data_IF_956194985157
#
_entry.id   IF_956194985157
#
_cell.length_a   1.000
_cell.length_b   1.000
_cell.length_c   1.000
_cell.angle_alpha   90.00
_cell.angle_beta   90.00
_cell.angle_gamma   90.00
#
_symmetry.space_group_name_H-M   'P 1'
#
loop_
_entity.id
_entity.type
_entity.pdbx_description
1 polymer ?
#
# COMPACT_ATOMS: atom_id res chain seq x y z
N UNK A 1 -10.01 1.26 1.45
CA UNK A 1 -10.54 2.82 0.22
C UNK A 1 -11.94 1.39 -0.15
N UNK A 2 -12.66 2.67 0.19
CA UNK A 2 -14.19 2.31 -0.67
C UNK A 2 -14.15 2.71 -1.71
N UNK A 3 -14.31 2.09 -3.29
CA UNK A 3 -14.41 2.41 -4.55
C UNK A 3 -15.26 3.30 -4.63
N UNK A 4 -15.47 4.62 -4.99
CA UNK A 4 -16.98 5.60 -5.32
C UNK A 4 -17.20 5.49 -7.14
N UNK A 5 -16.40 6.05 -8.18
CA UNK A 5 -16.27 5.56 -8.97
C UNK A 5 -15.37 5.17 -9.59
N UNK A 6 -15.18 4.85 -11.45
CA UNK A 6 -14.23 4.07 -12.17
C UNK A 6 -12.88 5.60 -12.43
N UNK A 7 -12.01 5.48 -11.89
CA UNK A 7 -10.74 5.64 -12.06
C UNK A 7 -10.67 6.95 -10.02
N UNK A 8 -11.22 6.45 -9.40
CA UNK A 8 -11.46 6.52 -8.16
C UNK A 8 -9.92 6.46 -7.63
N UNK A 9 -9.58 5.30 -7.60
CA UNK A 9 -7.96 4.67 -7.35
C UNK A 9 -7.00 5.69 -7.85
N UNK A 10 -7.03 6.02 -9.41
CA UNK A 10 -5.92 6.77 -10.22
C UNK A 10 -5.79 8.87 -9.45
N UNK A 11 -7.02 8.93 -8.84
CA UNK A 11 -7.27 10.11 -8.55
C UNK A 11 -6.65 9.87 -6.98
N UNK A 12 -6.32 8.78 -6.27
CA UNK A 12 -5.79 8.66 -4.59
C UNK A 12 -4.56 9.06 -5.68
N UNK A 13 -3.55 8.17 -6.45
CA UNK A 13 -2.65 8.11 -6.46
C UNK A 13 -1.94 9.31 -6.96
N UNK A 14 -2.85 10.42 -7.59
CA UNK A 14 -2.50 11.42 -7.89
C UNK A 14 -2.52 12.65 -7.03
N UNK A 15 -3.23 12.24 -5.81
CA UNK A 15 -2.72 13.33 -4.62
C UNK A 15 -2.10 12.60 -3.74
N UNK A 16 -1.56 11.22 -3.89
CA UNK A 16 0.26 10.69 -2.88
C UNK A 16 1.42 11.11 -3.55
N UNK A 17 1.66 11.19 -5.06
CA UNK A 17 3.07 11.68 -5.76
C UNK A 17 2.93 13.41 -5.51
N UNK A 18 2.09 14.48 -5.29
CA UNK A 18 2.45 15.50 -5.42
C UNK A 18 2.76 16.13 -3.91
N UNK A 19 2.04 15.58 -2.83
CA UNK A 19 1.69 16.43 -1.67
C UNK A 19 2.22 15.43 -0.45
N UNK A 20 2.04 14.30 -0.83
CA UNK A 20 2.33 13.75 1.18
C UNK A 20 3.72 13.20 1.55
N UNK A 21 4.76 13.05 0.69
CA UNK A 21 5.54 12.25 1.44
C UNK A 21 7.34 12.55 0.91
N UNK A 22 7.67 14.14 0.71
CA UNK A 22 9.08 14.87 0.07
C UNK A 22 9.73 14.57 1.50
N UNK A 23 9.28 14.24 2.71
CA UNK A 23 9.90 14.23 4.07
C UNK A 23 10.03 12.80 5.05
N UNK A 24 8.56 11.50 4.37
CA UNK A 24 8.21 10.44 4.97
C UNK A 24 9.43 9.17 5.43
N UNK A 25 10.24 9.57 4.03
CA UNK A 25 11.28 8.36 3.48
C UNK A 25 10.26 7.11 3.36
N UNK A 26 9.25 7.39 3.04
CA UNK A 26 8.41 5.99 2.11
C UNK A 26 8.91 5.78 1.01
N UNK A 27 8.74 4.80 0.70
CA UNK A 27 8.98 4.10 -0.94
C UNK A 27 7.90 3.54 -1.54
N UNK A 28 6.81 2.82 -0.93
CA UNK A 28 6.13 1.80 -1.62
C UNK A 28 5.04 2.33 -1.10
N UNK A 29 3.69 2.44 -1.52
CA UNK A 29 2.44 2.60 -1.35
C UNK A 29 1.71 1.72 -2.04
N UNK A 30 0.83 0.97 -0.63
CA UNK A 30 0.10 0.04 -1.42
C UNK A 30 -1.22 0.45 -0.89
N UNK A 31 -2.57 0.66 -1.91
CA UNK A 31 -3.78 0.95 -2.02
C UNK A 31 -4.46 -0.21 -1.96
N UNK A 32 -5.24 -0.56 -0.72
CA UNK A 32 -5.96 -1.79 -0.23
C UNK A 32 -7.36 -1.11 -0.80
N UNK A 33 -8.33 -2.18 -0.76
CA UNK A 33 -9.93 -2.08 -0.57
C UNK A 33 -10.79 -1.61 1.28
N UNK A 34 -11.85 -1.51 1.48
CA UNK A 34 -12.12 -1.35 2.83
C UNK A 34 -12.35 -2.66 3.82
N UNK A 35 -12.37 -3.76 2.76
CA UNK A 35 -12.54 -5.34 3.47
C UNK A 35 -10.95 -5.43 4.10
N UNK A 36 -9.80 -4.82 3.70
CA UNK A 36 -8.40 -5.04 4.50
C UNK A 36 -7.84 -4.55 5.36
N UNK A 37 -8.10 -5.19 6.56
CA UNK A 37 -7.39 -4.57 7.58
C UNK A 37 -5.60 -3.70 7.62
N UNK A 38 -5.61 -2.92 7.46
CA UNK A 38 -3.90 -2.29 7.15
C UNK A 38 -3.23 -3.01 8.40
N UNK A 39 -3.17 -2.87 9.83
CA UNK A 39 -2.56 -3.14 10.59
C UNK A 39 -2.01 -4.73 10.36
N UNK A 40 -2.86 -5.66 9.33
CA UNK A 40 -2.24 -7.42 9.49
C UNK A 40 -1.59 -6.88 8.24
N UNK A 41 -0.20 -7.27 8.32
CA UNK A 41 0.75 -7.51 7.36
C UNK A 41 0.17 -8.64 6.18
N UNK A 42 -0.25 -10.09 6.89
CA UNK A 42 -0.53 -10.69 6.16
C UNK A 42 -2.06 -10.58 5.01
N UNK A 43 -3.17 -10.07 5.47
CA UNK A 43 -4.14 -9.72 4.74
C UNK A 43 -3.63 -8.47 3.86
N UNK A 44 -2.95 -7.39 3.91
CA UNK A 44 -2.20 -6.74 3.20
C UNK A 44 -1.64 -7.45 1.66
N UNK A 45 -0.59 -8.35 2.19
CA UNK A 45 0.47 -9.16 1.25
C UNK A 45 -0.61 -9.54 0.71
N UNK A 46 -1.54 -10.69 1.04
CA UNK A 46 -2.65 -11.51 0.49
C UNK A 46 -3.57 -10.95 -0.34
N UNK A 47 -3.58 -9.39 -0.50
CA UNK A 47 -4.47 -8.54 -1.27
C UNK A 47 -3.67 -7.87 -2.14
N UNK A 48 -2.21 -7.66 -1.95
CA UNK A 48 -1.69 -7.86 -3.18
C UNK A 48 -1.57 -8.91 -3.92
N UNK A 49 -0.89 -9.73 -3.71
CA UNK A 49 -0.88 -11.64 -4.19
C UNK A 49 -1.81 -11.84 -4.77
N UNK A 50 -3.28 -11.39 -4.47
CA UNK A 50 -5.07 -11.74 -5.38
C UNK A 50 -5.20 -10.92 -6.14
N UNK A 51 -5.06 -9.51 -6.04
CA UNK A 51 -5.68 -8.57 -6.76
C UNK A 51 -5.04 -6.94 -7.80
N UNK A 52 -3.62 -7.71 -7.58
CA UNK A 52 -2.35 -6.95 -7.87
C UNK A 52 -2.01 -7.58 -9.06
N UNK A 53 -2.58 -6.78 -10.38
CA UNK A 53 -2.45 -7.37 -11.85
C UNK A 53 -1.04 -6.47 -12.43
N UNK A 54 0.44 -7.03 -12.33
CA UNK A 54 1.15 -6.01 -12.50
C UNK A 54 1.99 -5.10 -13.06
N UNK A 55 1.04 -5.55 -14.72
CA UNK A 55 1.18 -4.98 -16.08
C UNK A 55 0.60 -3.76 -15.64
N UNK A 56 -0.43 -3.04 -14.99
CA UNK A 56 -1.63 -2.17 -14.99
C UNK A 56 -1.36 -1.52 -13.34
N UNK A 57 -1.62 -2.28 -12.42
CA UNK A 57 -1.91 -1.99 -11.45
C UNK A 57 -0.96 -1.64 -10.65
N UNK A 58 0.75 -1.47 -11.47
CA UNK A 58 1.96 -0.88 -10.70
C UNK A 58 2.42 0.27 -11.22
N UNK A 59 2.95 1.12 -10.39
CA UNK A 59 3.09 2.84 -10.96
C UNK A 59 4.43 3.05 -10.16
N UNK A 60 5.45 3.15 -11.16
CA UNK A 60 6.98 3.86 -10.77
C UNK A 60 6.42 5.16 -11.03
N UNK A 61 7.06 5.79 -9.86
CA UNK A 61 6.90 7.21 -9.61
C UNK A 61 8.45 8.03 -9.91
N UNK A 62 8.60 8.50 -11.14
CA UNK A 62 9.96 9.35 -11.22
C UNK A 62 9.81 10.50 -10.51
N UNK A 63 11.46 11.32 -10.53
CA UNK A 63 11.47 12.54 -9.95
C UNK A 63 10.86 13.19 -8.27
N UNK A 64 10.48 12.07 -7.51
CA UNK A 64 10.41 12.56 -6.30
C UNK A 64 11.67 12.76 -5.40
N UNK A 65 11.33 13.42 -4.50
CA UNK A 65 12.49 14.08 -3.47
C UNK A 65 12.55 12.84 -2.29
N UNK A 66 14.07 12.83 -2.71
CA UNK A 66 14.39 12.18 -1.01
C UNK A 66 15.23 12.47 -0.40
N UNK A 67 14.39 11.74 1.52
CA UNK A 67 15.27 12.66 2.38
C UNK A 67 16.43 12.17 2.43
N UNK A 68 17.33 12.74 3.29
CA UNK A 68 18.89 12.87 3.31
C UNK A 68 19.33 11.50 4.11
N UNK A 69 18.45 11.32 5.04
CA UNK A 69 18.87 10.01 5.86
C UNK A 69 18.67 8.81 5.15
N UNK A 70 18.20 8.53 3.63
CA UNK A 70 18.16 7.37 3.04
C UNK A 70 19.21 6.51 3.09
N UNK A 71 19.92 5.31 3.94
CA UNK A 71 21.06 4.81 3.84
C UNK A 71 21.15 4.20 2.18
N UNK A 72 20.75 4.73 1.21
CA UNK A 72 21.04 4.21 0.02
C UNK A 72 21.69 5.28 -0.75
N UNK A 73 21.70 6.44 -0.28
CA UNK A 73 22.45 7.68 -0.76
C UNK A 73 23.83 7.45 -0.48
N UNK A 74 24.47 7.26 -1.59
CA UNK A 74 25.76 7.12 -1.35
C UNK A 74 26.54 8.51 -0.29
N UNK A 75 27.40 8.02 -0.03
CA UNK A 75 28.04 8.87 0.75
C UNK A 75 28.45 10.22 0.12
N UNK A 76 29.57 10.19 -1.08
CA UNK A 76 30.03 11.27 -1.89
C UNK A 76 28.19 11.94 -2.13
N UNK A 77 27.45 11.52 -2.74
CA UNK A 77 25.85 12.18 -2.80
C UNK A 77 25.37 13.10 -1.90
N UNK A 78 25.64 12.54 -1.00
CA UNK A 78 25.22 13.15 0.73
C UNK A 78 26.04 14.21 0.72
N UNK A 79 27.35 14.21 0.64
CA UNK A 79 27.89 15.67 0.59
C UNK A 79 27.90 16.62 -0.01
N UNK A 80 26.89 16.52 -1.44
CA UNK A 80 26.94 17.19 -2.40
C UNK A 80 25.67 17.57 -2.97
N UNK A 81 24.72 18.24 -1.82
CA UNK A 81 23.41 18.16 -2.04
C UNK A 81 23.28 19.39 -3.08
N UNK A 82 21.93 19.72 -4.03
CA UNK A 82 21.50 20.67 -4.71
C UNK A 82 21.34 22.07 -3.80
N UNK A 83 20.87 23.10 -4.39
CA UNK A 83 21.08 24.52 -4.38
C UNK A 83 19.84 24.59 -3.08
N UNK A 84 19.06 23.26 -2.91
CA UNK A 84 17.97 23.27 -1.83
C UNK A 84 17.83 22.06 -0.80
N UNK A 85 19.59 21.52 -0.77
CA UNK A 85 19.62 21.07 0.16
C UNK A 85 19.57 19.41 -0.45
N UNK A 86 18.84 19.34 -1.75
CA UNK A 86 18.71 17.59 -1.89
C UNK A 86 18.94 17.20 -2.92
N UNK A 87 18.96 15.79 -2.98
CA UNK A 87 19.13 14.99 -3.62
C UNK A 87 18.26 14.20 -4.48
N UNK A 88 17.70 14.43 -5.57
CA UNK A 88 16.51 13.44 -6.56
C UNK A 88 17.00 12.28 -7.21
N UNK A 89 16.28 11.37 -6.67
CA UNK A 89 16.72 10.18 -7.56
C UNK A 89 15.33 9.96 -8.39
N UNK A 90 16.34 9.61 -9.55
CA UNK A 90 15.23 9.31 -10.66
C UNK A 90 14.10 8.67 -11.12
N UNK A 91 14.11 7.45 -10.01
CA UNK A 91 12.91 6.86 -9.86
C UNK A 91 12.89 6.52 -8.26
N UNK A 92 11.82 6.20 -7.40
CA UNK A 92 11.77 6.48 -5.86
C UNK A 92 10.96 5.89 -5.17
N UNK A 93 9.69 6.33 -5.73
CA UNK A 93 8.28 5.98 -5.28
C UNK A 93 7.58 5.22 -6.05
N UNK A 94 7.28 3.93 -5.60
CA UNK A 94 6.07 2.75 -6.24
C UNK A 94 4.61 2.81 -5.66
N UNK A 95 3.75 2.93 -5.94
CA UNK A 95 2.40 2.38 -5.89
C UNK A 95 1.52 0.94 -6.53
N UNK A 96 1.66 0.47 -5.20
CA UNK A 96 0.73 -0.95 -5.83
C UNK A 96 -1.04 -1.03 -5.82
N UNK A 97 -1.60 -0.92 -7.36
CA UNK A 97 -2.96 -0.81 -6.71
C UNK A 97 -3.30 -2.46 -5.97
N UNK A 98 -3.97 -2.94 -4.98
CA UNK A 98 -4.15 -4.06 -4.99
C UNK A 98 -6.00 -4.15 -4.42
N UNK A 99 -6.41 -3.47 -4.83
CA UNK A 99 -8.10 -2.91 -5.14
C UNK A 99 -8.65 -3.91 -6.19
N UNK A 100 -9.59 -4.12 -6.45
CA UNK A 100 -10.48 -4.97 -6.87
C UNK A 100 -10.72 -4.14 -8.12
N UNK A 101 -11.08 -4.13 -9.61
CA UNK A 101 -11.46 -3.91 -10.08
C UNK A 101 -12.80 -2.91 -10.35
N UNK A 102 -13.01 -1.71 -10.43
CA UNK A 102 -14.09 -1.06 -10.11
C UNK A 102 -15.30 -1.40 -11.14
N UNK A 103 -15.34 -1.60 -12.85
CA UNK A 103 -15.81 -1.88 -13.64
C UNK A 103 -16.90 -2.95 -13.02
N UNK A 104 -16.04 -4.00 -12.67
CA UNK A 104 -17.07 -5.47 -12.02
C UNK A 104 -17.29 -5.67 -10.62
N UNK A 105 -16.97 -4.47 -9.94
CA UNK A 105 -16.53 -4.58 -8.33
C UNK A 105 -17.74 -5.14 -7.84
N UNK A 106 -19.12 -5.42 -8.02
CA UNK A 106 -20.26 -6.00 -7.52
C UNK A 106 -20.03 -7.45 -8.05
N UNK A 107 -19.40 -8.01 -9.37
CA UNK A 107 -19.44 -8.83 -9.50
C UNK A 107 -18.05 -9.95 -9.34
N UNK A 108 -17.08 -9.33 -8.50
CA UNK A 108 -16.13 -10.04 -8.08
C UNK A 108 -15.94 -11.03 -6.98
N UNK A 109 -15.46 -12.16 -7.16
CA UNK A 109 -16.09 -13.40 -6.23
C UNK A 109 -16.29 -12.48 -4.74
N UNK A 110 -17.19 -13.24 -4.00
CA UNK A 110 -17.49 -12.68 -2.54
C UNK A 110 -15.55 -13.46 -1.74
N UNK A 111 -15.15 -12.53 -0.69
CA UNK A 111 -14.22 -12.99 -0.39
C UNK A 111 -14.16 -13.91 0.79
N UNK A 112 -13.59 -14.76 0.74
CA UNK A 112 -14.06 -15.89 1.51
C UNK A 112 -13.72 -15.65 3.33
N UNK A 113 -13.84 -14.80 3.60
CA UNK A 113 -13.12 -14.14 5.17
C UNK A 113 -14.86 -14.63 6.33
N UNK A 114 -14.31 -15.30 7.05
CA UNK A 114 -15.48 -15.60 8.36
C UNK A 114 -15.61 -14.25 8.80
N UNK A 115 -17.26 -13.97 8.77
CA UNK A 115 -17.11 -12.41 9.94
C UNK A 115 -16.66 -12.44 11.22
N UNK A 116 -15.86 -11.00 11.56
CA UNK A 116 -15.39 -10.92 13.13
C UNK A 116 -16.20 -11.50 13.62
N UNK A 117 -17.70 -11.55 14.10
CA UNK A 117 -18.47 -11.79 14.87
C UNK A 117 -18.06 -13.61 15.10
N UNK A 118 -17.98 -14.35 13.76
CA UNK A 118 -18.21 -15.68 13.99
C UNK A 118 -16.54 -16.05 14.04
N UNK A 119 -15.51 -14.85 13.75
CA UNK A 119 -14.35 -15.21 14.19
C UNK A 119 -14.53 -15.33 15.66
N UNK A 120 -14.68 -14.40 16.32
CA UNK A 120 -14.91 -14.16 18.02
C UNK A 120 -15.66 -15.24 18.39
N UNK A 121 -16.68 -15.92 18.29
CA UNK A 121 -17.83 -16.81 18.49
C UNK A 121 -16.88 -17.88 18.51
N UNK A 122 -16.10 -18.44 17.54
CA UNK A 122 -15.47 -19.41 17.54
C UNK A 122 -13.95 -19.49 18.72
N UNK A 123 -13.11 -18.31 18.43
CA UNK A 123 -12.35 -18.05 19.59
C UNK A 123 -12.33 -18.62 20.70
N UNK A 124 -13.60 -17.61 21.40
CA UNK A 124 -14.08 -17.83 22.94
C UNK A 124 -14.41 -19.24 22.69
N UNK A 125 -15.48 -19.62 21.79
CA UNK A 125 -15.88 -21.67 22.15
C UNK A 125 -14.43 -22.27 22.71
N UNK A 126 -13.84 -22.43 21.89
CA UNK A 126 -12.10 -22.75 21.66
C UNK A 126 -11.56 -22.61 22.29
N UNK A 127 -11.27 -21.42 23.08
CA UNK A 127 -10.29 -20.76 24.34
C UNK A 127 -9.36 -21.47 25.20
N UNK A 128 -9.66 -22.69 25.17
CA UNK A 128 -8.90 -23.41 26.22
C UNK A 128 -8.00 -24.31 25.51
N UNK A 129 -8.21 -24.65 23.70
CA UNK A 129 -7.26 -25.10 23.56
C UNK A 129 -6.14 -24.41 22.88
N UNK A 130 -6.42 -23.05 22.92
CA UNK A 130 -5.26 -21.85 22.77
C UNK A 130 -5.05 -21.05 23.92
N UNK A 131 -5.15 -21.58 25.57
CA UNK A 131 -4.55 -21.16 26.80
C UNK A 131 -2.94 -22.05 26.79
N UNK A 132 -2.01 -21.40 25.98
CA UNK A 132 -0.94 -22.04 26.30
C UNK A 132 0.35 -22.29 24.63
N UNK A 133 -0.60 -21.42 24.04
CA UNK A 133 0.28 -20.68 22.82
C UNK A 133 0.67 -19.11 22.83
#
# INVERSE_FOLDING_TARGET
>A
LKQMYAGHVDDVIRVLVPGGDQYSGNHIWILVDDDIDITNTEEVLWAVATRCIPEHAVKVIAGTAVWQLDPRISPEDRSSPDKAGRKRYSAHNLVINACRPYEWLNDFPPVAVNSPELRQRISTKWKDLFEGI
#
